data_IF_734046727173
#
_entry.id   IF_734046727173
#
_cell.length_a   1.000
_cell.length_b   1.000
_cell.length_c   1.000
_cell.angle_alpha   90.00
_cell.angle_beta   90.00
_cell.angle_gamma   90.00
#
_symmetry.space_group_name_H-M   'P 1'
#
loop_
_entity.id
_entity.type
_entity.pdbx_description
1 polymer ?
#
# COMPACT_ATOMS: atom_id res chain seq x y z
N UNK A 1 -7.62 8.25 19.74
CA UNK A 1 -7.12 7.28 18.83
C UNK A 1 -5.99 6.27 19.31
N UNK A 2 -6.19 5.04 19.06
CA UNK A 2 -4.88 4.15 19.36
C UNK A 2 -3.91 4.28 18.22
N UNK A 3 -2.50 4.47 18.68
CA UNK A 3 -1.69 4.97 18.22
C UNK A 3 -0.90 3.82 18.03
N UNK A 4 -0.51 3.56 16.73
CA UNK A 4 0.40 2.26 16.23
C UNK A 4 1.88 2.98 16.16
N UNK A 5 2.45 3.70 16.32
CA UNK A 5 3.63 4.73 15.85
C UNK A 5 4.58 4.21 16.66
N UNK A 6 4.88 3.26 17.66
CA UNK A 6 5.63 2.36 18.67
C UNK A 6 6.21 1.72 17.66
N UNK A 7 7.52 1.27 17.48
CA UNK A 7 7.70 0.15 16.93
C UNK A 7 7.87 -1.21 17.95
N UNK A 8 7.85 -0.53 18.92
CA UNK A 8 7.91 -1.99 20.47
C UNK A 8 7.33 -2.65 20.15
N UNK A 9 5.64 -2.32 20.11
CA UNK A 9 4.65 -2.78 19.96
C UNK A 9 4.20 -3.44 19.01
N UNK A 10 4.81 -4.93 19.38
CA UNK A 10 4.43 -6.04 18.28
C UNK A 10 3.18 -6.53 17.73
N UNK A 11 2.29 -6.49 18.59
CA UNK A 11 0.81 -7.04 18.16
C UNK A 11 0.51 -5.64 17.19
N UNK A 12 1.10 -4.95 16.88
CA UNK A 12 0.33 -3.64 15.98
C UNK A 12 0.32 -4.52 14.08
N UNK A 13 1.08 -5.12 14.21
CA UNK A 13 1.34 -6.12 13.23
C UNK A 13 0.67 -6.57 12.55
N UNK A 14 -0.67 -7.03 14.06
CA UNK A 14 -1.67 -8.05 13.01
C UNK A 14 -2.47 -6.79 12.72
N UNK A 15 -2.86 -5.65 12.83
CA UNK A 15 -3.54 -4.49 12.63
C UNK A 15 -3.44 -3.82 11.23
N UNK A 16 -1.90 -3.89 11.06
CA UNK A 16 -1.25 -3.29 9.80
C UNK A 16 -1.71 -4.10 8.42
N UNK A 17 -1.33 -5.44 8.95
CA UNK A 17 -0.94 -6.26 7.81
C UNK A 17 -2.85 -6.29 7.15
N UNK A 18 -3.63 -6.59 8.19
CA UNK A 18 -4.98 -6.48 8.16
C UNK A 18 -6.01 -5.25 7.14
N UNK A 19 -5.01 -3.83 7.92
CA UNK A 19 -5.28 -2.92 6.93
C UNK A 19 -4.69 -2.47 5.33
N UNK A 20 -3.25 -3.14 5.26
CA UNK A 20 -2.97 -3.35 4.21
C UNK A 20 -3.56 -3.87 2.65
N UNK A 21 -4.34 -4.99 3.76
CA UNK A 21 -4.76 -6.04 2.95
C UNK A 21 -6.48 -5.08 2.48
N UNK A 22 -6.92 -4.44 3.36
CA UNK A 22 -7.88 -3.31 2.83
C UNK A 22 -8.03 -2.49 1.64
N UNK A 23 -7.18 -1.98 2.57
CA UNK A 23 -6.58 -0.81 1.13
C UNK A 23 -6.43 -1.03 0.16
N UNK A 24 -5.90 -2.34 -0.10
CA UNK A 24 -5.23 -2.73 -1.29
C UNK A 24 -5.85 -3.53 -1.87
N UNK A 25 -7.23 -3.91 -1.25
CA UNK A 25 -8.55 -4.76 -2.12
C UNK A 25 -9.26 -3.13 -2.26
N UNK A 26 -9.52 -2.54 -1.87
CA UNK A 26 -10.37 -1.23 -2.15
C UNK A 26 -9.61 -0.73 -3.62
N UNK A 27 -8.61 -0.43 -3.46
CA UNK A 27 -7.56 0.17 -4.72
C UNK A 27 -8.14 -1.04 -5.71
N UNK A 28 -7.69 -2.10 -5.40
CA UNK A 28 -8.17 -3.32 -6.89
C UNK A 28 -9.55 -2.75 -7.09
N UNK A 29 -10.42 -2.91 -6.10
CA UNK A 29 -11.77 -2.65 -6.27
C UNK A 29 -12.20 -1.44 -7.23
N UNK A 30 -11.36 -0.03 -7.01
CA UNK A 30 -11.42 1.05 -7.63
C UNK A 30 -10.97 1.27 -8.82
N UNK A 31 -9.64 0.29 -8.93
CA UNK A 31 -9.10 0.46 -10.10
C UNK A 31 -9.92 -0.58 -11.34
N UNK A 32 -10.73 -1.45 -10.77
CA UNK A 32 -11.23 -3.14 -11.48
C UNK A 32 -12.70 -1.86 -12.57
N UNK A 33 -13.27 -1.38 -11.61
CA UNK A 33 -14.77 -1.28 -11.81
C UNK A 33 -14.84 0.44 -11.85
N UNK A 34 -13.65 1.34 -11.13
CA UNK A 34 -14.15 3.04 -12.08
C UNK A 34 -14.12 2.78 -13.63
N UNK A 35 -14.74 3.78 -14.37
CA UNK A 35 -15.07 4.35 -15.68
C UNK A 35 -13.79 4.56 -16.17
N UNK A 36 -13.13 3.55 -17.18
CA UNK A 36 -11.94 4.09 -17.93
C UNK A 36 -12.22 5.37 -18.76
N UNK A 37 -12.56 6.47 -18.42
CA UNK A 37 -12.72 7.40 -19.02
C UNK A 37 -10.99 8.20 -18.92
N UNK A 38 -10.77 9.16 -19.03
CA UNK A 38 -9.47 9.34 -20.30
C UNK A 38 -8.64 9.71 -19.09
N UNK A 39 -9.01 9.85 -17.71
CA UNK A 39 -8.28 11.07 -16.44
C UNK A 39 -8.72 9.78 -15.28
N UNK A 40 -8.99 8.64 -15.78
CA UNK A 40 -9.07 7.71 -14.00
C UNK A 40 -8.59 6.20 -14.18
N UNK A 41 -8.57 5.64 -15.73
CA UNK A 41 -8.52 4.41 -16.00
C UNK A 41 -6.96 4.58 -16.03
N UNK A 42 -6.02 3.65 -15.05
CA UNK A 42 -4.60 3.86 -15.08
C UNK A 42 -4.57 2.04 -15.59
N UNK A 43 -4.01 2.00 -17.06
CA UNK A 43 -3.88 0.70 -17.91
C UNK A 43 -2.77 0.07 -17.11
N UNK A 44 -1.74 0.58 -16.80
CA UNK A 44 -0.84 -0.56 -16.18
C UNK A 44 -0.99 -0.92 -14.68
N UNK A 45 -1.92 -0.53 -13.78
CA UNK A 45 -2.22 -0.91 -12.80
C UNK A 45 -3.59 -2.00 -13.01
N UNK A 46 -4.66 -2.04 -14.10
CA UNK A 46 -5.22 -3.17 -13.99
C UNK A 46 -4.37 -4.13 -14.99
N UNK A 47 -3.42 -3.85 -15.79
CA UNK A 47 -2.10 -5.21 -16.10
C UNK A 47 -1.32 -5.69 -15.16
N UNK A 48 -1.22 -5.17 -14.21
CA UNK A 48 -0.43 -5.14 -12.55
C UNK A 48 -1.51 -6.28 -11.96
N UNK A 49 -2.66 -6.33 -12.06
CA UNK A 49 -3.42 -7.63 -11.22
C UNK A 49 -3.84 -8.19 -12.30
N UNK A 50 -4.00 -7.77 -13.07
CA UNK A 50 -4.51 -9.16 -14.54
C UNK A 50 -3.34 -10.03 -14.69
N UNK A 51 -2.08 -9.99 -14.45
CA UNK A 51 -0.94 -10.40 -15.14
C UNK A 51 -0.31 -11.25 -13.95
N UNK A 52 -0.34 -10.51 -12.67
CA UNK A 52 0.24 -10.95 -11.22
C UNK A 52 -0.19 -11.17 -9.93
N UNK A 53 -1.69 -11.23 -10.46
CA UNK A 53 -2.84 -11.82 -9.45
C UNK A 53 -2.28 -11.74 -8.21
N UNK A 54 -2.30 -12.40 -7.17
CA UNK A 54 -2.30 -13.04 -5.86
C UNK A 54 -0.37 -12.04 -5.90
N UNK A 55 0.55 -12.28 -6.56
CA UNK A 55 1.73 -11.46 -6.02
C UNK A 55 1.37 -10.35 -6.70
N UNK A 56 0.81 -9.83 -7.25
CA UNK A 56 0.91 -8.24 -7.30
C UNK A 56 0.62 -7.87 -6.09
N UNK A 57 -0.49 -8.39 -5.63
CA UNK A 57 -1.13 -7.83 -4.10
C UNK A 57 -0.40 -8.38 -2.71
N UNK A 58 0.69 -9.15 -2.70
CA UNK A 58 1.16 -9.78 -2.36
C UNK A 58 2.30 -8.57 -2.58
N UNK A 59 3.39 -7.91 -3.31
CA UNK A 59 4.00 -7.01 -3.37
C UNK A 59 3.34 -5.68 -2.63
N UNK A 60 2.13 -5.02 -3.06
CA UNK A 60 1.73 -3.58 -2.74
C UNK A 60 1.32 -3.80 -0.98
N UNK A 61 1.00 -5.48 -0.64
CA UNK A 61 0.55 -5.43 1.23
C UNK A 61 1.56 -5.43 1.63
N UNK A 62 3.02 -5.76 0.67
CA UNK A 62 3.71 -6.39 1.56
C UNK A 62 4.91 -4.65 1.60
N UNK A 63 4.92 -3.83 0.68
CA UNK A 63 5.59 -2.70 0.41
C UNK A 63 5.29 -1.46 1.32
N UNK A 64 3.70 -1.69 1.49
CA UNK A 64 3.18 -1.07 2.61
C UNK A 64 3.51 -1.28 3.87
N UNK A 65 3.62 -2.83 4.10
CA UNK A 65 4.19 -2.97 5.69
C UNK A 65 5.57 -2.64 6.00
N UNK A 66 6.24 -2.64 4.84
CA UNK A 66 7.63 -2.00 5.02
C UNK A 66 7.90 -0.88 5.59
N UNK A 67 6.73 -0.18 4.39
CA UNK A 67 7.25 1.39 4.14
C UNK A 67 6.43 1.69 6.00
N UNK A 68 5.54 1.63 6.66
CA UNK A 68 5.30 1.63 7.70
C UNK A 68 6.18 1.26 9.01
N UNK A 69 6.54 -0.06 8.58
CA UNK A 69 7.34 -0.35 9.19
C UNK A 69 8.88 0.22 9.91
N UNK A 70 9.29 0.36 8.72
CA UNK A 70 10.47 1.83 8.82
C UNK A 70 10.59 2.71 9.42
N UNK A 71 9.46 3.28 9.04
CA UNK A 71 8.45 4.67 9.27
C UNK A 71 8.37 4.45 11.34
N UNK A 72 7.78 3.43 11.69
CA UNK A 72 7.51 3.63 13.19
C UNK A 72 8.70 3.72 13.74
N UNK A 73 10.14 2.71 13.01
CA UNK A 73 11.32 2.52 13.74
C UNK A 73 12.06 4.04 13.62
N UNK A 74 11.69 4.81 12.79
CA UNK A 74 12.25 6.26 12.75
C UNK A 74 11.51 7.24 13.47
N UNK A 75 10.50 6.97 13.79
CA UNK A 75 9.10 8.13 14.44
C UNK A 75 9.53 7.59 16.22
N UNK A 76 10.09 6.17 16.48
CA UNK A 76 10.20 6.13 17.99
C UNK A 76 11.69 6.65 18.25
N UNK A 77 12.69 6.49 16.96
CA UNK A 77 13.81 6.95 17.73
C UNK A 77 14.00 8.33 17.65
N UNK A 78 13.62 8.52 17.22
CA UNK A 78 13.86 10.64 16.92
C UNK A 78 12.65 10.88 18.50
N UNK A 79 12.31 10.34 19.30
CA UNK A 79 11.76 10.54 20.65
C UNK A 79 10.41 11.70 20.54
N UNK A 80 9.86 11.76 19.35
CA UNK A 80 8.69 12.67 19.04
C UNK A 80 7.88 12.40 20.03
N UNK A 81 7.51 13.20 20.49
CA UNK A 81 5.84 13.19 21.33
C UNK A 81 4.62 12.69 20.26
N UNK A 82 3.81 11.70 20.94
CA UNK A 82 2.79 10.80 20.64
C UNK A 82 1.70 12.17 19.86
N UNK A 83 2.16 11.99 18.32
CA UNK A 83 1.60 13.00 17.42
C UNK A 83 1.19 12.33 16.22
N UNK A 84 -0.06 12.08 16.21
CA UNK A 84 -0.48 11.34 14.99
C UNK A 84 -0.10 12.16 13.69
N UNK A 85 -0.55 13.51 13.42
CA UNK A 85 0.23 14.60 12.32
C UNK A 85 1.69 14.25 11.85
N UNK A 86 3.05 14.53 12.85
CA UNK A 86 3.82 13.61 12.99
C UNK A 86 4.27 12.74 12.46
N UNK A 87 3.80 11.54 13.29
CA UNK A 87 3.77 10.26 12.51
C UNK A 87 3.36 9.90 11.40
N UNK A 88 2.39 10.47 10.90
CA UNK A 88 1.95 10.53 9.30
C UNK A 88 3.14 11.06 8.19
N UNK A 89 3.45 12.27 8.80
CA UNK A 89 4.46 13.29 7.98
C UNK A 89 5.64 12.30 7.96
N UNK A 90 5.87 11.40 8.95
CA UNK A 90 7.62 10.40 9.06
C UNK A 90 7.17 9.24 8.12
N UNK A 91 5.76 8.88 8.40
CA UNK A 91 5.59 7.79 7.03
C UNK A 91 5.44 7.98 5.83
N UNK A 92 4.86 9.44 4.78
CA UNK A 92 5.07 9.92 4.20
C UNK A 92 6.16 10.11 3.61
N UNK A 93 6.91 11.00 4.22
CA UNK A 93 8.11 11.20 4.06
C UNK A 93 9.27 9.87 3.40
N UNK A 94 9.25 8.96 4.20
CA UNK A 94 9.54 7.78 4.50
C UNK A 94 9.37 7.30 2.74
N UNK A 95 8.07 7.23 2.70
CA UNK A 95 8.08 6.35 1.63
C UNK A 95 8.36 6.81 0.11
N UNK A 96 8.24 8.65 0.16
CA UNK A 96 8.64 9.33 -0.82
C UNK A 96 10.00 8.90 -1.36
N UNK A 97 11.13 9.21 -0.42
CA UNK A 97 12.56 9.08 -0.24
C UNK A 97 12.78 7.61 -0.75
N UNK A 98 11.61 6.69 -0.29
CA UNK A 98 11.71 5.01 -0.70
C UNK A 98 11.44 4.51 -1.99
N UNK A 99 10.44 5.14 -2.60
CA UNK A 99 10.09 5.35 -3.85
C UNK A 99 10.98 5.91 -4.65
N UNK A 100 11.35 7.11 -4.64
CA UNK A 100 12.44 7.63 -5.78
C UNK A 100 13.85 6.95 -5.94
N UNK A 101 14.17 6.09 -4.75
CA UNK A 101 15.32 5.46 -4.61
C UNK A 101 15.26 4.08 -5.26
N UNK A 102 13.95 3.59 -5.15
CA UNK A 102 13.18 2.19 -5.78
C UNK A 102 13.59 2.79 -7.22
N UNK A 103 13.05 3.75 -7.60
CA UNK A 103 13.04 4.25 -9.13
C UNK A 103 14.00 4.59 -9.59
N UNK A 104 15.04 5.29 -8.75
CA UNK A 104 16.43 5.09 -9.69
C UNK A 104 16.96 4.03 -9.44
N UNK A 105 17.17 3.48 -8.38
CA UNK A 105 18.45 2.57 -8.22
C UNK A 105 18.18 1.43 -8.72
N UNK A 106 16.49 0.86 -8.73
CA UNK A 106 16.16 -0.83 -9.34
C UNK A 106 15.43 -0.75 -10.89
N UNK A 107 13.79 0.25 -10.99
CA UNK A 107 13.62 0.27 -12.13
C UNK A 107 13.86 0.63 -13.05
N UNK A 108 14.59 2.09 -12.89
CA UNK A 108 15.08 2.74 -14.13
C UNK A 108 16.27 1.89 -14.89
N UNK A 109 17.69 1.60 -14.16
CA UNK A 109 18.64 0.55 -14.48
C UNK A 109 18.40 -0.55 -15.32
N UNK A 110 17.10 -0.98 -14.85
CA UNK A 110 16.97 -3.26 -15.28
C UNK A 110 16.17 -2.43 -17.00
N UNK A 111 16.70 -3.51 -17.83
CA UNK A 111 16.70 -3.44 -18.99
C UNK A 111 15.20 -3.86 -19.02
N UNK A 112 14.07 -3.54 -20.43
CA UNK A 112 12.80 -4.36 -20.38
C UNK A 112 12.85 -5.64 -20.74
N UNK A 113 12.38 -6.47 -20.44
CA UNK A 113 12.33 -7.98 -21.00
C UNK A 113 12.89 -8.81 -19.57
N UNK A 114 13.92 -8.07 -18.91
CA UNK A 114 14.75 -8.99 -17.74
C UNK A 114 13.91 -9.00 -16.61
N UNK A 115 12.52 -8.66 -16.23
CA UNK A 115 11.91 -9.19 -15.25
C UNK A 115 10.22 -8.54 -14.93
N UNK A 116 9.34 -8.96 -15.64
CA UNK A 116 7.91 -8.63 -15.90
C UNK A 116 6.98 -7.48 -15.06
N UNK A 117 7.49 -7.74 -13.72
CA UNK A 117 7.09 -7.15 -12.91
C UNK A 117 7.63 -5.48 -13.04
N UNK A 118 8.94 -5.32 -13.02
CA UNK A 118 9.41 -3.72 -13.36
C UNK A 118 9.26 -3.49 -14.85
N UNK A 119 8.85 -3.95 -15.97
CA UNK A 119 8.58 -3.88 -16.71
C UNK A 119 6.93 -2.89 -16.86
N UNK A 120 6.26 -3.75 -16.20
CA UNK A 120 4.82 -2.77 -15.11
C UNK A 120 5.23 -1.34 -15.04
N UNK A 121 6.17 -1.72 -14.17
CA UNK A 121 6.29 -0.32 -13.04
C UNK A 121 7.20 0.67 -14.12
N UNK A 122 7.74 0.51 -15.00
CA UNK A 122 8.22 1.28 -15.96
C UNK A 122 7.05 1.95 -16.93
N UNK A 123 6.22 0.71 -17.54
CA UNK A 123 4.71 1.73 -17.85
C UNK A 123 4.20 2.07 -16.72
N UNK A 124 4.25 2.21 -15.83
CA UNK A 124 3.17 2.87 -14.86
C UNK A 124 3.48 4.04 -14.77
N UNK A 125 5.02 4.40 -14.55
CA UNK A 125 5.61 5.20 -14.52
C UNK A 125 5.63 6.41 -15.59
N UNK A 126 5.33 5.78 -16.82
CA UNK A 126 5.48 6.45 -18.07
C UNK A 126 4.09 7.25 -18.26
N UNK A 127 3.01 6.44 -17.68
CA UNK A 127 1.68 7.07 -17.99
C UNK A 127 1.24 7.80 -16.51
N UNK A 128 1.96 7.65 -15.55
CA UNK A 128 1.27 8.54 -14.25
C UNK A 128 2.68 9.56 -14.00
N UNK A 129 3.59 9.43 -13.98
CA UNK A 129 4.80 10.13 -13.75
C UNK A 129 4.58 10.48 -11.94
N UNK A 130 5.26 11.90 -11.86
CA UNK A 130 4.52 12.41 -10.20
C UNK A 130 3.49 12.22 -9.48
N UNK A 131 2.20 11.95 -10.26
CA UNK A 131 1.18 11.67 -9.58
C UNK A 131 0.82 10.32 -9.00
N UNK A 132 1.78 8.89 -8.99
CA UNK A 132 2.11 8.12 -8.11
C UNK A 132 2.44 8.18 -7.11
N UNK A 133 3.26 9.23 -6.78
CA UNK A 133 4.12 9.49 -5.56
C UNK A 133 3.03 9.77 -4.74
N UNK A 134 1.67 10.74 -5.34
CA UNK A 134 0.43 11.15 -4.42
C UNK A 134 -0.41 10.38 -3.68
N UNK A 135 -0.54 9.22 -4.74
CA UNK A 135 -1.53 7.85 -4.77
C UNK A 135 -1.01 7.44 -3.62
N UNK A 136 0.41 6.86 -3.63
CA UNK A 136 0.91 6.01 -3.08
C UNK A 136 1.29 6.55 -1.13
N UNK A 137 0.97 7.64 -1.37
CA UNK A 137 0.95 8.75 0.08
C UNK A 137 -0.48 8.64 0.93
N UNK A 138 -1.49 7.98 0.03
CA UNK A 138 -2.89 8.23 -0.23
C UNK A 138 -2.72 6.31 0.59
N UNK A 139 -2.11 5.45 -0.30
CA UNK A 139 -2.07 4.71 0.40
C UNK A 139 -1.60 4.00 1.92
N UNK A 140 -0.82 4.66 2.05
CA UNK A 140 -0.05 4.84 3.40
C UNK A 140 -0.71 5.38 4.07
N UNK A 141 -1.61 6.44 4.08
CA UNK A 141 -2.19 6.58 4.80
C UNK A 141 -3.55 6.23 5.42
N UNK A 142 -3.96 5.67 4.46
CA UNK A 142 -4.73 4.80 4.47
C UNK A 142 -4.28 3.54 5.45
N UNK A 143 -3.18 3.02 4.69
CA UNK A 143 -3.02 2.10 5.89
C UNK A 143 -2.45 2.26 7.39
N UNK A 144 -2.12 3.42 7.58
CA UNK A 144 -2.04 4.18 9.06
C UNK A 144 -3.25 4.17 9.59
N UNK A 145 -4.59 5.02 8.94
CA UNK A 145 -5.62 4.74 9.51
C UNK A 145 -6.13 4.18 10.12
N UNK A 146 -5.93 2.85 9.37
CA UNK A 146 -6.84 1.24 8.71
C UNK A 146 -6.15 1.08 10.41
N UNK A 147 -5.10 0.82 9.84
CA UNK A 147 -4.88 0.27 11.32
C UNK A 147 -5.05 0.95 12.96
N UNK A 148 -4.74 2.25 12.77
CA UNK A 148 -5.04 2.69 14.33
C UNK A 148 -6.48 2.82 14.57
N UNK A 149 -7.54 2.20 13.96
CA UNK A 149 -8.99 2.09 13.97
C UNK A 149 -9.20 0.96 14.27
N UNK A 150 -8.39 -0.30 13.72
CA UNK A 150 -8.45 -1.85 13.65
C UNK A 150 -8.19 -1.85 15.21
N UNK A 151 -7.16 -0.96 15.75
CA UNK A 151 -6.95 -1.91 17.00
C UNK A 151 -7.57 -0.99 18.16
N UNK A 152 -8.61 -0.16 17.70
CA UNK A 152 -9.83 0.24 18.91
C UNK A 152 -10.81 -0.83 18.67
N UNK A 153 -10.68 -1.72 17.71
CA UNK A 153 -11.76 -2.75 17.69
C UNK A 153 -11.49 -3.91 18.13
N UNK A 154 -12.79 -4.34 18.76
CA UNK A 154 -12.33 -6.31 19.22
C UNK A 154 -11.90 -7.39 18.07
N UNK A 155 -10.68 -7.89 18.55
CA UNK A 155 -10.35 -9.05 17.59
C UNK A 155 -11.26 -9.68 16.32
N UNK A 156 -12.10 -10.10 17.33
CA UNK A 156 -13.26 -11.05 16.66
C UNK A 156 -13.95 -10.20 15.75
N UNK A 157 -13.95 -9.00 15.58
CA UNK A 157 -14.29 -7.78 14.66
C UNK A 157 -13.04 -7.95 13.11
N UNK A 158 -12.06 -7.57 13.60
CA UNK A 158 -10.89 -8.02 12.95
C UNK A 158 -10.73 -9.14 12.05
N UNK A 159 -11.06 -9.94 12.65
CA UNK A 159 -10.75 -10.91 12.33
C UNK A 159 -11.70 -11.52 10.79
N UNK A 160 -12.74 -11.30 11.40
CA UNK A 160 -14.23 -11.52 10.41
C UNK A 160 -14.13 -10.59 9.49
N UNK A 161 -13.53 -9.19 9.55
CA UNK A 161 -13.25 -7.87 8.51
C UNK A 161 -11.78 -8.76 7.56
N UNK A 162 -10.95 -9.36 8.31
CA UNK A 162 -10.11 -10.02 7.09
C UNK A 162 -11.14 -11.33 6.35
N UNK A 163 -11.16 -11.91 6.84
CA UNK A 163 -11.58 -13.26 6.29
C UNK A 163 -12.63 -12.53 4.63
N UNK A 164 -14.16 -11.62 5.53
CA UNK A 164 -14.92 -10.97 4.36
C UNK A 164 -14.03 -10.58 3.37
N UNK A 165 -13.00 -9.66 3.60
CA UNK A 165 -12.01 -9.05 2.65
C UNK A 165 -11.00 -9.69 1.79
N UNK A 166 -10.64 -10.71 2.52
CA UNK A 166 -9.73 -12.14 1.62
C UNK A 166 -10.85 -12.38 0.97
N UNK A 167 -12.00 -13.33 0.79
CA UNK A 167 -12.77 -13.85 0.39
C UNK A 167 -13.51 -12.86 -0.56
N UNK A 168 -13.31 -11.51 -0.71
CA UNK A 168 -13.90 -11.00 -0.92
C UNK A 168 -12.65 -10.44 -2.85
N UNK A 169 -11.63 -9.97 -1.84
CA UNK A 169 -10.45 -10.25 -2.73
C UNK A 169 -10.36 -10.98 -4.24
N UNK A 170 -10.62 -12.68 -3.99
CA UNK A 170 -10.74 -13.77 -4.71
C UNK A 170 -11.46 -13.43 -5.71
N UNK A 171 -12.74 -12.68 -5.82
CA UNK A 171 -13.75 -12.53 -6.73
C UNK A 171 -13.02 -11.18 -7.60
N UNK A 172 -13.04 -10.18 -6.76
CA UNK A 172 -12.70 -8.73 -7.55
C UNK A 172 -11.38 -9.02 -8.18
N UNK A 173 -10.45 -9.52 -8.10
CA UNK A 173 -9.11 -9.83 -8.63
C UNK A 173 -9.21 -10.37 -10.09
N UNK A 174 -10.24 -11.65 -10.23
CA UNK A 174 -10.53 -12.22 -11.32
C UNK A 174 -11.66 -11.81 -12.22
N UNK A 175 -12.60 -11.04 -11.60
CA UNK A 175 -13.15 -11.02 -12.51
C UNK A 175 -12.58 -9.39 -13.76
N UNK A 176 -13.05 -9.40 -15.15
CA UNK A 176 -12.95 -8.93 -16.15
C UNK A 176 -14.00 -8.00 -16.05
N UNK A 177 -13.74 -6.95 -16.94
CA UNK A 177 -14.58 -5.47 -16.47
C UNK A 177 -14.23 -5.24 -18.21
#
# INVERSE_FOLDING_TARGET
MHSISDYRVTSDWFYITIAAIIVDTIVIFLTKFSPKDPYFGITALDDWYTRFGILAVGADVFSLMIGIGFARYIYTLGGFKSSFVFFLLTVILFQLCHDIFFFLAVIAPITRGHNEMIDVFQDYAAENGGKILAADALLMTGGVVGSMILKGLPTHINVMTLIITLYSLCFILYTKI
#
